data_IF_076252022160
#
_entry.id   IF_076252022160
#
_cell.length_a   1.000
_cell.length_b   1.000
_cell.length_c   1.000
_cell.angle_alpha   90.00
_cell.angle_beta   90.00
_cell.angle_gamma   90.00
#
_symmetry.space_group_name_H-M   'P 1'
#
loop_
_entity.id
_entity.type
_entity.pdbx_description
1 polymer ?
#
# COMPACT_ATOMS: atom_id res chain seq x y z
N UNK A 1 2.41 4.01 8.98
CA UNK A 1 1.96 2.99 9.87
C UNK A 1 1.30 3.47 11.50
N UNK A 2 -0.19 3.61 11.77
CA UNK A 2 -0.71 3.45 12.52
C UNK A 2 -0.46 2.58 13.75
N UNK A 3 -0.63 1.30 13.29
CA UNK A 3 -0.17 0.06 13.81
C UNK A 3 1.37 0.32 14.76
N UNK A 4 1.48 0.12 15.82
CA UNK A 4 2.75 0.08 16.06
C UNK A 4 3.86 -1.27 16.35
N UNK A 5 4.98 -1.26 15.92
CA UNK A 5 5.83 -2.10 15.07
C UNK A 5 5.96 -3.44 16.28
N UNK A 6 5.73 -2.92 17.24
CA UNK A 6 5.99 -4.04 18.13
C UNK A 6 4.52 -4.93 18.59
N UNK A 7 3.32 -4.51 17.74
CA UNK A 7 1.97 -5.27 17.79
C UNK A 7 1.97 -6.04 16.54
N UNK A 8 2.88 -5.63 15.20
CA UNK A 8 2.71 -6.16 14.12
C UNK A 8 3.98 -7.20 14.49
N UNK A 9 5.28 -7.16 14.51
CA UNK A 9 5.96 -8.05 15.52
C UNK A 9 5.25 -9.32 16.07
N UNK A 10 4.46 -8.90 17.41
CA UNK A 10 3.77 -9.68 18.12
C UNK A 10 2.60 -10.71 17.35
N UNK A 11 2.07 -10.05 16.47
CA UNK A 11 1.19 -10.60 15.71
C UNK A 11 1.73 -11.33 14.56
N UNK A 12 3.20 -11.50 14.02
CA UNK A 12 3.38 -12.33 12.94
C UNK A 12 4.18 -13.50 14.22
N UNK A 13 4.83 -13.17 15.05
CA UNK A 13 5.03 -14.27 15.76
C UNK A 13 3.69 -14.96 16.76
N UNK A 14 2.99 -14.70 17.04
CA UNK A 14 1.46 -15.65 17.27
C UNK A 14 1.41 -16.59 16.14
N UNK A 15 1.47 -16.26 14.50
CA UNK A 15 1.07 -16.70 13.26
C UNK A 15 2.27 -17.67 12.85
N UNK A 16 2.84 -17.64 13.72
CA UNK A 16 4.64 -17.98 13.16
C UNK A 16 5.26 -18.05 11.90
N UNK A 17 5.13 -16.31 11.81
CA UNK A 17 5.00 -15.92 10.32
C UNK A 17 6.87 -14.86 10.06
N UNK A 18 7.62 -16.00 9.41
CA UNK A 18 9.03 -15.35 9.40
C UNK A 18 8.27 -14.18 7.78
N UNK A 19 8.49 -13.29 8.08
CA UNK A 19 8.72 -12.38 6.49
C UNK A 19 10.19 -12.23 6.29
N UNK A 20 10.00 -12.89 4.92
CA UNK A 20 11.16 -12.74 3.51
C UNK A 20 11.03 -11.64 2.77
N UNK A 21 10.34 -10.95 2.43
CA UNK A 21 10.96 -9.69 1.97
C UNK A 21 8.96 -8.98 1.85
N UNK A 22 9.30 -7.67 1.21
CA UNK A 22 8.21 -6.79 1.34
C UNK A 22 8.15 -6.06 -0.01
N UNK A 23 6.79 -6.36 -0.15
CA UNK A 23 6.06 -5.02 -1.82
C UNK A 23 5.31 -3.59 -1.26
N UNK A 24 5.90 -2.95 -1.20
CA UNK A 24 5.64 -1.52 -0.42
C UNK A 24 4.87 -0.86 -1.72
N UNK A 25 3.40 -0.36 -1.52
CA UNK A 25 3.08 0.21 -2.95
C UNK A 25 2.42 1.61 -1.87
N UNK A 26 3.10 2.50 -2.96
CA UNK A 26 3.21 4.20 -1.81
C UNK A 26 4.21 3.79 -1.27
N UNK A 27 5.40 3.94 -1.40
CA UNK A 27 6.48 4.23 -1.09
C UNK A 27 7.15 5.64 -0.73
N UNK A 28 6.18 6.28 -0.77
CA UNK A 28 6.61 7.54 -0.08
C UNK A 28 8.24 8.60 0.04
N UNK A 29 9.12 8.19 1.08
CA UNK A 29 10.18 8.56 1.20
C UNK A 29 11.01 7.36 2.31
N UNK A 30 10.12 6.22 1.81
CA UNK A 30 10.80 4.75 2.27
C UNK A 30 10.90 4.41 3.74
N UNK A 31 10.16 5.30 4.71
CA UNK A 31 9.94 5.38 6.13
C UNK A 31 10.16 4.30 6.82
N UNK A 32 9.35 3.65 6.34
CA UNK A 32 9.18 1.77 7.21
C UNK A 32 10.07 1.07 7.00
N UNK A 33 11.34 1.76 6.37
CA UNK A 33 12.72 0.91 5.81
C UNK A 33 13.36 0.53 7.72
N UNK A 34 13.17 1.35 8.40
CA UNK A 34 13.84 1.12 9.95
C UNK A 34 12.94 0.12 10.69
N UNK A 35 11.51 0.39 10.75
CA UNK A 35 10.32 -0.92 11.11
C UNK A 35 11.29 -2.35 10.10
N UNK A 36 11.30 -2.44 9.06
CA UNK A 36 11.68 -3.73 8.28
C UNK A 36 12.56 -4.26 8.31
N UNK A 37 13.85 -3.46 8.91
CA UNK A 37 15.01 -4.00 9.40
C UNK A 37 14.66 -4.44 11.35
N UNK A 38 14.12 -4.09 11.57
CA UNK A 38 13.79 -4.71 13.03
C UNK A 38 12.95 -6.39 12.89
N UNK A 39 12.40 -6.62 11.81
CA UNK A 39 12.71 -7.58 11.22
C UNK A 39 13.43 -9.16 10.92
N UNK A 40 14.55 -8.12 10.83
CA UNK A 40 15.31 -8.55 10.44
C UNK A 40 16.32 -8.97 8.64
N UNK A 41 14.99 -7.53 8.05
CA UNK A 41 15.13 -7.11 6.30
C UNK A 41 16.62 -6.14 6.53
N UNK A 42 16.89 -6.86 4.93
CA UNK A 42 18.11 -5.64 4.14
C UNK A 42 17.22 -4.75 3.16
N UNK A 43 17.50 -3.55 3.07
CA UNK A 43 16.84 -2.68 1.71
C UNK A 43 16.92 -3.50 0.32
N UNK A 44 17.25 -4.81 0.21
CA UNK A 44 16.93 -5.21 -0.88
C UNK A 44 16.21 -6.76 -0.61
N UNK A 45 15.51 -6.41 0.33
CA UNK A 45 14.95 -7.40 0.62
C UNK A 45 13.03 -6.79 0.47
N UNK A 46 13.06 -5.17 0.11
CA UNK A 46 12.03 -4.77 -0.32
C UNK A 46 11.86 -4.05 -1.66
N UNK A 47 10.94 -4.61 -2.06
CA UNK A 47 10.70 -3.90 -3.33
C UNK A 47 9.42 -2.61 -3.42
N UNK A 48 9.92 -1.15 -3.66
CA UNK A 48 9.10 -0.10 -3.40
C UNK A 48 8.38 0.33 -4.35
N UNK A 49 6.75 0.18 -4.38
CA UNK A 49 6.15 1.35 -5.81
C UNK A 49 5.65 3.03 -5.47
N UNK A 50 6.38 3.79 -5.96
CA UNK A 50 5.55 4.67 -5.46
C UNK A 50 4.96 5.59 -7.10
N UNK A 51 3.87 6.34 -7.35
CA UNK A 51 3.08 7.10 -8.22
C UNK A 51 4.00 8.18 -8.75
N UNK A 52 4.49 8.89 -8.39
CA UNK A 52 5.35 10.13 -8.16
C UNK A 52 6.98 10.10 -8.80
N UNK A 53 7.40 9.97 -9.91
CA UNK A 53 8.25 9.54 -10.18
C UNK A 53 9.80 10.66 -9.12
N UNK A 54 9.67 11.69 -8.90
CA UNK A 54 10.59 12.85 -7.94
C UNK A 54 10.64 11.99 -6.78
N UNK A 55 9.40 11.11 -6.07
CA UNK A 55 9.51 10.72 -4.71
C UNK A 55 10.65 9.16 -5.03
N UNK A 56 10.66 8.81 -6.41
CA UNK A 56 11.56 7.57 -6.45
C UNK A 56 12.95 8.29 -6.90
N UNK A 57 13.20 9.44 -7.20
CA UNK A 57 14.17 9.82 -7.52
C UNK A 57 14.77 10.10 -6.28
N UNK A 58 14.31 10.43 -5.55
CA UNK A 58 14.27 11.09 -4.15
C UNK A 58 14.64 9.83 -3.26
N UNK A 59 14.23 8.99 -3.42
CA UNK A 59 14.65 7.45 -2.25
C UNK A 59 16.10 6.77 -2.89
N UNK A 60 15.76 7.11 -4.40
CA UNK A 60 17.40 6.15 -5.05
C UNK A 60 18.65 7.43 -4.70
N UNK A 61 18.57 8.52 -4.59
CA UNK A 61 19.59 9.62 -4.39
C UNK A 61 19.79 9.63 -2.89
N UNK A 62 18.99 8.80 -2.21
CA UNK A 62 19.25 8.62 -0.23
C UNK A 62 20.13 7.22 -0.84
N UNK A 63 20.41 6.42 -1.67
CA UNK A 63 20.65 4.67 -1.80
C UNK A 63 19.77 4.09 -1.09
N UNK A 64 18.39 4.11 -2.18
CA UNK A 64 17.33 2.88 -1.52
C UNK A 64 17.10 2.12 -2.82
N UNK A 65 17.82 0.65 -3.00
CA UNK A 65 17.22 0.02 -3.89
C UNK A 65 15.90 -0.52 -3.64
N UNK A 66 15.68 -0.98 -5.04
CA UNK A 66 14.41 -1.46 -5.46
C UNK A 66 13.22 -0.93 -5.35
N UNK A 67 13.44 0.56 -6.03
CA UNK A 67 12.52 1.75 -5.86
C UNK A 67 11.83 1.82 -7.56
N UNK A 68 10.80 1.86 -7.41
CA UNK A 68 10.12 1.95 -9.41
C UNK A 68 9.05 3.13 -9.23
N UNK A 69 8.90 3.34 -10.33
CA UNK A 69 8.05 4.16 -10.82
C UNK A 69 6.59 3.35 -11.22
N UNK A 70 5.64 3.46 -10.45
CA UNK A 70 4.26 2.93 -10.81
C UNK A 70 3.13 3.33 -10.30
N UNK A 71 1.86 3.59 -11.08
CA UNK A 71 1.07 3.76 -10.67
C UNK A 71 0.27 2.37 -10.52
N UNK A 72 -0.15 2.34 -9.63
CA UNK A 72 -0.95 0.69 -9.60
C UNK A 72 -2.54 0.87 -9.16
N UNK A 73 -2.70 -0.14 -10.02
CA UNK A 73 -4.58 -0.78 -10.38
C UNK A 73 -4.56 -1.92 -10.84
N UNK A 74 -6.15 -1.84 -10.87
CA UNK A 74 -6.82 -3.31 -11.27
C UNK A 74 -6.34 -3.44 -12.61
N UNK A 75 -6.20 -2.12 -13.79
CA UNK A 75 -6.15 -2.59 -14.87
C UNK A 75 -4.54 -2.14 -15.32
N UNK A 76 -4.17 -2.49 -16.52
CA UNK A 76 -2.66 -2.50 -17.66
C UNK A 76 -3.12 -1.26 -18.36
N UNK A 77 -1.80 0.17 -18.46
CA UNK A 77 -2.03 0.62 -19.86
C UNK A 77 -3.33 1.54 -19.71
N UNK A 78 -4.10 1.45 -18.38
CA UNK A 78 -5.08 2.63 -18.42
C UNK A 78 -4.20 4.67 -18.32
N UNK A 79 -5.11 5.35 -19.16
CA UNK A 79 -4.32 6.88 -18.92
C UNK A 79 -5.57 6.80 -17.24
N UNK A 80 -4.97 7.07 -16.52
CA UNK A 80 -5.29 7.31 -14.65
C UNK A 80 -4.90 8.81 -14.93
N UNK A 81 -5.80 9.92 -14.10
CA UNK A 81 -5.08 11.02 -13.69
C UNK A 81 -5.26 11.34 -12.21
N UNK A 82 -3.65 11.24 -12.06
CA UNK A 82 -3.08 11.23 -10.50
C UNK A 82 -3.04 12.87 -9.68
N UNK A 83 -4.12 13.05 -8.63
CA UNK A 83 -4.12 14.09 -8.18
C UNK A 83 -2.71 14.01 -7.01
N UNK A 84 -2.21 15.23 -7.51
CA UNK A 84 -1.09 15.43 -5.94
C UNK A 84 -1.31 16.70 -5.23
N UNK A 85 -1.49 15.92 -3.77
CA UNK A 85 -1.88 16.77 -2.53
C UNK A 85 -0.92 17.91 -2.23
N UNK A 86 -0.83 18.63 -1.84
CA UNK A 86 0.15 19.78 -1.15
C UNK A 86 1.16 19.04 0.20
N UNK A 87 0.69 18.06 0.88
CA UNK A 87 1.57 17.24 1.69
C UNK A 87 1.94 16.00 0.87
N UNK A 88 1.59 16.05 -0.49
CA UNK A 88 2.31 14.53 -1.14
C UNK A 88 1.69 13.28 -0.55
N UNK A 89 1.94 12.90 0.75
CA UNK A 89 0.79 11.87 1.23
C UNK A 89 -0.09 11.77 0.87
N UNK A 90 -1.24 12.38 0.37
CA UNK A 90 -2.97 12.34 0.15
C UNK A 90 -2.77 12.38 -1.17
N UNK A 91 -2.30 12.02 -2.06
CA UNK A 91 -1.95 12.00 -3.48
C UNK A 91 -2.77 10.42 -3.91
N UNK A 92 -3.73 10.63 -4.39
CA UNK A 92 -4.70 9.56 -4.54
C UNK A 92 -5.00 9.71 -6.76
N UNK A 93 -5.57 8.57 -6.74
CA UNK A 93 -6.04 8.50 -8.07
C UNK A 93 -8.01 8.81 -8.30
N UNK A 94 -7.97 8.87 -7.20
CA UNK A 94 -9.81 9.49 -6.51
C UNK A 94 -9.97 11.49 -5.97
N UNK A 95 -10.68 11.93 -6.36
CA UNK A 95 -10.93 13.19 -5.56
C UNK A 95 -10.80 13.19 -4.36
N UNK A 96 -11.10 14.10 -3.20
CA UNK A 96 -11.27 13.58 -1.88
C UNK A 96 -12.94 13.71 -1.78
N UNK A 97 -13.21 13.01 -0.94
CA UNK A 97 -14.21 13.27 -0.35
C UNK A 97 -14.56 13.45 1.33
N UNK A 98 -15.12 12.53 2.31
CA UNK A 98 -15.18 13.24 3.56
C UNK A 98 -13.72 13.75 4.33
N UNK A 99 -12.03 13.32 3.46
CA UNK A 99 -10.80 13.87 4.04
C UNK A 99 -11.02 15.50 4.02
N UNK A 100 -11.02 15.68 3.08
CA UNK A 100 -12.03 17.48 2.69
C UNK A 100 -12.37 18.17 3.53
N UNK A 101 -13.29 17.52 4.71
CA UNK A 101 -13.54 18.22 6.16
C UNK A 101 -12.63 17.49 7.35
N UNK A 102 -12.40 15.92 7.62
CA UNK A 102 -11.08 16.19 8.30
C UNK A 102 -9.87 16.64 8.76
N UNK A 103 -9.89 16.96 7.16
CA UNK A 103 -7.91 17.38 6.90
C UNK A 103 -8.24 18.89 5.59
N UNK A 104 -9.01 20.24 6.54
CA UNK A 104 -9.32 20.93 5.31
C UNK A 104 -8.02 21.44 4.12
N UNK A 105 -6.35 21.16 5.31
CA UNK A 105 -5.68 21.85 4.70
C UNK A 105 -4.85 21.00 4.25
N UNK A 106 -5.12 19.96 3.46
CA UNK A 106 -5.23 19.44 2.72
C UNK A 106 -5.77 19.36 1.09
N UNK A 107 -5.63 19.71 0.02
CA UNK A 107 -5.82 20.39 -1.08
C UNK A 107 -4.82 19.90 -2.41
N UNK A 108 -5.30 19.46 -3.74
CA UNK A 108 -4.86 18.80 -4.72
C UNK A 108 -4.29 19.64 -5.15
N UNK A 109 -2.71 19.86 -5.25
CA UNK A 109 -2.11 21.70 -5.53
C UNK A 109 -1.73 21.00 -7.37
N UNK A 110 -1.79 19.87 -7.81
CA UNK A 110 -1.25 19.32 -9.09
C UNK A 110 -2.33 18.39 -9.16
N UNK A 111 -1.55 17.81 -10.66
CA UNK A 111 -2.42 16.53 -10.95
C UNK A 111 -1.07 16.20 -12.60
N UNK A 112 -1.41 14.50 -12.85
CA UNK A 112 -0.72 13.93 -13.72
C UNK A 112 -1.14 12.77 -14.57
N UNK A 113 -1.25 12.28 -15.45
CA UNK A 113 -2.08 11.95 -16.14
C UNK A 113 -0.89 10.08 -16.52
N UNK A 114 -0.76 9.35 -16.39
CA UNK A 114 0.09 8.38 -16.26
C UNK A 114 -0.36 7.23 -16.63
N UNK A 115 -0.13 5.88 -17.24
CA UNK A 115 -0.67 4.62 -17.27
C UNK A 115 -0.51 3.98 -16.09
N UNK A 116 -1.45 3.40 -15.77
CA UNK A 116 -1.57 1.93 -14.86
C UNK A 116 -0.81 0.82 -14.91
N UNK A 117 -0.38 0.08 -14.17
CA UNK A 117 0.00 -0.83 -14.12
C UNK A 117 -0.58 -2.17 -13.10
N UNK A 118 -1.06 -3.28 -13.37
CA UNK A 118 -1.03 -4.22 -12.25
C UNK A 118 0.02 -5.00 -11.04
N UNK A 119 -0.61 -4.98 -10.07
CA UNK A 119 0.74 -5.83 -9.34
C UNK A 119 1.61 -6.88 -10.26
N UNK A 120 -0.04 -7.63 -10.88
CA UNK A 120 0.73 -8.97 -11.64
C UNK A 120 1.80 -8.63 -12.47
N UNK A 121 1.31 -7.64 -13.41
CA UNK A 121 2.28 -8.00 -14.65
C UNK A 121 3.33 -6.65 -14.76
N UNK A 122 3.68 -5.56 -13.50
CA UNK A 122 5.10 -5.00 -12.90
C UNK A 122 5.53 -5.98 -12.02
N UNK A 123 5.15 -7.22 -11.68
CA UNK A 123 6.53 -8.15 -11.00
C UNK A 123 6.66 -8.95 -12.06
N UNK A 124 5.66 -9.66 -13.47
CA UNK A 124 6.76 -10.19 -14.12
C UNK A 124 7.37 -9.33 -15.25
N UNK A 125 6.84 -8.04 -15.52
CA UNK A 125 7.57 -7.17 -16.24
C UNK A 125 9.18 -6.72 -15.40
N UNK A 126 9.01 -7.00 -14.28
CA UNK A 126 10.53 -6.71 -14.16
C UNK A 126 11.28 -7.76 -12.85
N UNK A 127 10.43 -8.76 -13.10
CA UNK A 127 11.08 -9.81 -12.77
C UNK A 127 11.30 -10.20 -11.24
N UNK A 128 10.35 -9.50 -10.30
CA UNK A 128 10.38 -9.76 -9.08
C UNK A 128 9.97 -10.77 -8.75
N UNK A 129 10.99 -11.53 -7.83
CA UNK A 129 10.49 -13.07 -6.95
C UNK A 129 9.23 -12.70 -5.91
N UNK A 130 8.72 -12.78 -6.37
CA UNK A 130 7.08 -12.75 -5.71
C UNK A 130 7.02 -13.79 -4.58
N UNK A 131 7.72 -14.94 -4.52
CA UNK A 131 7.93 -16.00 -3.73
C UNK A 131 8.60 -15.56 -2.44
N UNK A 132 9.06 -14.33 -2.44
CA UNK A 132 10.31 -13.74 -1.12
C UNK A 132 9.26 -12.74 -0.83
N UNK A 133 8.42 -12.12 -1.37
CA UNK A 133 7.77 -10.89 -0.97
C UNK A 133 6.70 -11.44 -0.01
N UNK A 134 6.57 -11.83 1.05
CA UNK A 134 5.42 -12.56 1.78
C UNK A 134 4.47 -11.27 2.75
N UNK A 135 5.57 -10.37 2.83
CA UNK A 135 4.57 -9.22 3.36
C UNK A 135 4.07 -8.22 2.48
N UNK A 136 2.43 -7.75 2.70
CA UNK A 136 2.68 -6.36 1.32
C UNK A 136 2.37 -5.23 2.25
N UNK A 137 2.34 -4.37 1.84
CA UNK A 137 2.40 -3.14 2.46
C UNK A 137 1.50 -2.24 1.67
N UNK A 138 0.45 -2.01 1.55
CA UNK A 138 -0.85 -1.04 0.35
C UNK A 138 -0.74 0.43 1.15
N UNK A 139 -0.52 1.76 1.17
CA UNK A 139 -0.73 2.82 1.15
C UNK A 139 -1.20 3.60 0.26
N UNK A 140 -1.77 3.63 -0.65
CA UNK A 140 -2.13 4.10 -1.88
C UNK A 140 -3.75 5.23 -2.32
N UNK A 141 -3.76 5.57 -0.94
CA UNK A 141 -5.20 6.61 -0.64
C UNK A 141 -6.51 6.22 -0.97
N UNK A 142 -6.71 5.44 -0.51
CA UNK A 142 -8.00 4.72 -0.91
C UNK A 142 -8.20 3.67 -2.62
N UNK A 143 -7.03 3.54 -3.07
CA UNK A 143 -6.97 1.99 -4.12
C UNK A 143 -6.69 1.05 -4.15
N UNK A 144 -6.29 0.95 -2.55
CA UNK A 144 -6.00 -0.51 -2.12
C UNK A 144 -6.46 -1.78 -2.55
N UNK A 145 -7.61 -1.97 -3.01
CA UNK A 145 -8.65 -2.68 -3.05
C UNK A 145 -8.28 -2.76 -4.55
N UNK A 146 -7.77 -1.70 -5.52
CA UNK A 146 -7.80 -1.86 -7.03
C UNK A 146 -6.65 -2.62 -7.32
N UNK A 147 -5.39 -2.35 -6.51
CA UNK A 147 -4.28 -2.59 -6.03
C UNK A 147 -4.20 -4.48 -6.05
N UNK A 148 -5.09 -5.00 -4.96
CA UNK A 148 -5.22 -6.15 -4.65
C UNK A 148 -5.74 -6.94 -5.72
N UNK A 149 -6.96 -6.42 -6.44
CA UNK A 149 -7.71 -6.99 -7.29
C UNK A 149 -6.39 -7.50 -8.70
N UNK A 150 -5.63 -6.11 -9.01
CA UNK A 150 -4.48 -6.20 -10.23
C UNK A 150 -3.42 -7.04 -9.78
N UNK A 151 -3.32 -7.70 -8.14
CA UNK A 151 -2.28 -8.34 -8.31
C UNK A 151 -2.87 -10.00 -7.39
N UNK A 152 -4.15 -10.08 -7.99
CA UNK A 152 -4.55 -11.80 -7.76
C UNK A 152 -3.55 -12.69 -7.72
N UNK A 153 -2.68 -13.31 -8.84
CA UNK A 153 -1.71 -14.19 -8.75
C UNK A 153 -0.74 -13.81 -8.21
N UNK A 154 0.06 -12.54 -7.66
CA UNK A 154 0.89 -12.62 -6.17
C UNK A 154 0.67 -12.85 -5.88
N UNK A 155 -0.45 -12.10 -5.10
CA UNK A 155 -1.52 -12.18 -3.69
C UNK A 155 -1.24 -13.33 -3.35
N UNK A 156 -1.21 -14.66 -3.93
CA UNK A 156 -1.30 -15.81 -3.73
C UNK A 156 0.36 -16.17 -2.62
N UNK A 157 0.80 -15.35 -2.68
CA UNK A 157 2.51 -15.56 -2.15
C UNK A 157 2.31 -14.83 -1.05
N UNK A 158 1.49 -13.94 -0.58
CA UNK A 158 1.41 -12.42 0.36
C UNK A 158 0.64 -13.96 1.17
N UNK A 159 1.88 -13.86 3.23
CA UNK A 159 1.14 -14.54 4.04
C UNK A 159 0.61 -13.39 5.19
N UNK A 160 0.85 -12.04 4.62
CA UNK A 160 0.59 -10.73 5.60
C UNK A 160 0.39 -9.80 4.60
N UNK A 161 -0.56 -8.82 5.32
CA UNK A 161 -1.07 -7.46 4.42
C UNK A 161 -1.24 -6.31 5.43
N UNK A 162 -0.35 -5.47 5.34
CA UNK A 162 -0.31 -4.07 5.85
C UNK A 162 -1.00 -3.03 5.35
N UNK A 163 -2.46 -2.66 5.41
CA UNK A 163 -3.57 -1.90 4.24
C UNK A 163 -3.73 -0.61 5.12
N UNK A 164 -4.04 0.47 4.41
CA UNK A 164 -4.52 1.50 4.94
C UNK A 164 -6.23 0.99 4.47
N UNK A 165 -7.22 1.16 5.05
CA UNK A 165 -8.74 1.19 5.21
C UNK A 165 -9.48 1.97 5.34
N UNK A 166 -9.94 2.08 4.68
CA UNK A 166 -11.57 3.30 5.11
C UNK A 166 -13.02 2.64 5.41
N UNK A 167 -13.38 3.38 6.33
CA UNK A 167 -14.92 3.29 7.16
C UNK A 167 -15.50 4.50 6.58
N UNK A 168 -15.38 5.16 6.24
CA UNK A 168 -15.70 6.42 5.36
C UNK A 168 -15.17 6.36 3.80
N UNK A 169 -16.16 7.50 3.05
CA UNK A 169 -15.71 7.37 1.88
C UNK A 169 -15.02 8.69 1.74
N UNK A 170 -13.55 8.63 2.33
CA UNK A 170 -12.41 9.88 2.44
C UNK A 170 -11.79 10.35 0.88
N UNK A 171 -11.71 9.65 0.07
CA UNK A 171 -11.48 9.65 -1.29
C UNK A 171 -13.16 8.96 -2.18
N UNK A 172 -13.28 9.44 -2.55
CA UNK A 172 -15.02 9.48 -3.63
C UNK A 172 -14.79 8.14 -4.33
N UNK A 173 -15.33 7.32 -4.12
CA UNK A 173 -15.22 5.93 -4.43
C UNK A 173 -14.49 4.96 -3.98
N UNK A 174 -13.46 5.55 -3.29
CA UNK A 174 -12.44 4.26 -2.79
C UNK A 174 -13.76 2.94 -2.22
N UNK A 175 -12.83 1.93 -1.52
CA UNK A 175 -13.61 0.77 -1.28
C UNK A 175 -13.50 0.87 0.45
N UNK A 176 -14.70 0.82 0.82
CA UNK A 176 -15.25 0.48 2.04
C UNK A 176 -14.11 -0.90 2.97
N UNK A 177 -14.10 -0.77 3.99
CA UNK A 177 -13.38 -1.86 4.59
C UNK A 177 -14.16 -3.24 4.48
N UNK A 178 -15.59 -2.64 4.78
CA UNK A 178 -16.68 -4.84 4.79
C UNK A 178 -16.09 -4.61 3.44
N UNK A 179 -16.26 -4.19 2.20
CA UNK A 179 -15.98 -4.80 1.01
C UNK A 179 -14.62 -5.49 1.21
N UNK A 180 -13.95 -4.39 1.62
CA UNK A 180 -12.42 -5.13 1.66
C UNK A 180 -11.86 -6.51 2.24
N UNK A 181 -12.79 -6.75 3.57
CA UNK A 181 -12.77 -7.86 4.30
C UNK A 181 -13.22 -8.77 3.93
N UNK A 182 -14.58 -8.94 3.01
CA UNK A 182 -15.24 -9.58 2.38
C UNK A 182 -14.64 -10.03 1.09
N UNK A 183 -13.77 -9.39 0.56
CA UNK A 183 -12.94 -9.78 -0.69
C UNK A 183 -11.45 -10.56 -0.11
N UNK A 184 -10.57 -10.13 0.86
CA UNK A 184 -10.11 -10.68 1.70
C UNK A 184 -9.97 -12.30 2.12
N UNK A 185 -10.91 -12.49 2.94
CA UNK A 185 -11.90 -13.79 3.32
C UNK A 185 -11.92 -14.43 2.15
N UNK A 186 -12.58 -14.33 1.07
CA UNK A 186 -12.63 -15.06 -0.23
C UNK A 186 -11.04 -15.20 -0.32
N UNK A 187 -9.86 -14.70 -0.63
CA UNK A 187 -8.83 -14.96 -0.84
C UNK A 187 -7.91 -16.02 0.47
N UNK A 188 -8.84 -16.31 1.19
CA UNK A 188 -8.07 -16.72 2.61
C UNK A 188 -7.50 -15.78 3.63
N UNK A 189 -7.66 -14.59 3.66
CA UNK A 189 -7.16 -14.00 4.63
C UNK A 189 -7.97 -13.71 5.62
N UNK A 190 -7.57 -13.21 6.97
CA UNK A 190 -8.50 -12.99 8.12
C UNK A 190 -7.75 -11.32 8.77
N UNK A 191 -8.87 -10.46 9.07
CA UNK A 191 -8.35 -9.28 9.73
C UNK A 191 -7.99 -9.98 11.07
N UNK A 192 -6.83 -9.60 11.28
CA UNK A 192 -6.50 -9.60 12.83
C UNK A 192 -5.71 -8.24 13.59
N UNK A 193 -5.93 -6.94 13.19
CA UNK A 193 -5.47 -6.18 13.84
C UNK A 193 -6.16 -4.94 13.10
N UNK A 194 -6.11 -3.81 13.67
CA UNK A 194 -6.71 -2.60 13.07
C UNK A 194 -6.79 -1.40 14.68
N UNK A 195 -6.24 -0.42 13.78
CA UNK A 195 -6.52 1.06 14.33
C UNK A 195 -7.10 1.73 13.46
N UNK A 196 -7.63 2.61 13.82
CA UNK A 196 -8.60 4.07 13.37
C UNK A 196 -7.96 4.94 13.80
N UNK A 197 -7.34 5.91 12.69
CA UNK A 197 -7.03 7.50 13.29
C UNK A 197 -8.09 8.62 13.67
N UNK A 198 -8.49 8.12 14.70
CA UNK A 198 -9.48 9.19 15.89
C UNK A 198 -11.19 8.91 14.73
N UNK A 199 -11.47 9.73 14.54
CA UNK A 199 -12.62 9.50 13.97
C UNK A 199 -12.96 10.23 12.70
N UNK A 200 -11.74 10.13 11.94
CA UNK A 200 -11.63 10.45 10.87
C UNK A 200 -11.89 9.64 9.52
N UNK A 201 -12.61 8.04 9.81
CA UNK A 201 -13.05 7.27 9.14
C UNK A 201 -12.13 6.58 8.30
N UNK A 202 -10.52 6.84 8.47
CA UNK A 202 -9.39 5.60 7.93
C UNK A 202 -8.62 5.08 9.33
N UNK A 203 -7.85 4.05 8.60
CA UNK A 203 -6.91 3.47 9.64
C UNK A 203 -5.93 2.55 8.89
N UNK A 204 -5.74 1.88 10.19
CA UNK A 204 -4.98 0.31 9.05
C UNK A 204 -5.27 -0.67 9.74
N UNK A 205 -4.97 -1.55 8.70
CA UNK A 205 -5.71 -3.06 8.92
C UNK A 205 -4.62 -4.09 8.46
N UNK A 206 -4.36 -4.83 9.68
CA UNK A 206 -3.25 -6.04 8.99
C UNK A 206 -4.07 -7.56 9.24
N UNK A 207 -4.21 -7.98 7.90
CA UNK A 207 -4.75 -9.18 7.74
C UNK A 207 -3.57 -10.68 7.57
N UNK A 208 -3.67 -11.42 7.79
CA UNK A 208 -3.13 -12.60 7.52
C UNK A 208 -3.30 -13.79 6.98
N UNK A 209 -2.92 -14.17 5.90
CA UNK A 209 -3.51 -15.62 5.64
C UNK A 209 -3.52 -16.74 6.43
N UNK A 210 -5.01 -17.50 6.46
CA UNK A 210 -5.25 -19.05 7.01
C UNK A 210 -5.13 -20.12 6.89
#
# INVERSE_FOLDING_TARGET
MLIPGADVIRILNHYGIKVTGVLHVGAHECEEMDFYKTLGLMPNDVTWLDAIQQKVDEARAKGMPNVYQALVTDKDDELIKFNISNNVQSSSIFDLGTHAKAHPEVVYTASMVAPSITIDTFCDRYKINIPKHNFWNLDIQGAEFKALVGGEKCLAFAKVLYLEVNEDELYKGCTLKPMLDYYLESQGFKCVAQVMCGNTGWGDAIYVRV
#
